data_IF_295428819980
#
_entry.id   IF_295428819980
#
_cell.length_a   1.000
_cell.length_b   1.000
_cell.length_c   1.000
_cell.angle_alpha   90.00
_cell.angle_beta   90.00
_cell.angle_gamma   90.00
#
_symmetry.space_group_name_H-M   'P 1'
#
loop_
_entity.id
_entity.type
_entity.pdbx_description
1 polymer ?
#
# COMPACT_ATOMS: atom_id res chain seq x y z
N UNK A 1 -6.60 6.64 -13.37
CA UNK A 1 -5.82 7.49 -14.35
C UNK A 1 -5.12 6.78 -14.67
N UNK A 2 -4.02 7.32 -15.61
CA UNK A 2 -3.22 6.61 -16.48
C UNK A 2 -1.58 6.83 -16.57
N UNK A 3 -1.54 7.46 -15.39
CA UNK A 3 -0.14 7.92 -15.00
C UNK A 3 -0.16 8.51 -13.20
N UNK A 4 0.65 8.61 -12.45
CA UNK A 4 1.02 9.49 -11.06
C UNK A 4 0.63 11.14 -11.61
N UNK A 5 0.35 11.46 -10.70
CA UNK A 5 0.12 12.88 -10.56
C UNK A 5 1.13 13.64 -9.30
N UNK A 6 1.56 14.61 -9.23
CA UNK A 6 2.00 15.12 -7.77
C UNK A 6 1.11 15.29 -7.09
N UNK A 7 1.47 14.61 -5.32
CA UNK A 7 1.22 14.43 -4.56
C UNK A 7 0.21 15.80 -4.07
N UNK A 8 -0.83 15.45 -3.02
CA UNK A 8 -1.76 16.70 -2.45
C UNK A 8 -2.86 17.24 -3.73
N UNK A 9 -2.85 16.71 -4.82
CA UNK A 9 -3.45 17.42 -5.61
C UNK A 9 -5.09 16.83 -5.67
N UNK A 10 -5.56 15.87 -4.89
CA UNK A 10 -6.85 15.25 -4.38
C UNK A 10 -7.10 15.84 -3.09
N UNK A 11 -8.93 15.81 -2.69
CA UNK A 11 -8.67 15.76 -1.33
C UNK A 11 -8.52 15.33 -0.72
N UNK A 12 -7.92 15.96 0.60
CA UNK A 12 -7.78 14.81 1.97
C UNK A 12 -8.48 13.78 2.80
N UNK A 13 -8.10 13.22 3.01
CA UNK A 13 -8.98 12.61 4.26
C UNK A 13 -9.31 13.59 5.51
N UNK A 14 -10.45 13.03 6.35
CA UNK A 14 -10.26 13.73 7.57
C UNK A 14 -9.14 13.63 8.74
N UNK A 15 -7.68 13.18 8.34
CA UNK A 15 -6.96 13.15 9.21
C UNK A 15 -5.92 13.91 8.57
N UNK A 16 -5.95 14.59 7.50
CA UNK A 16 -5.34 15.17 6.44
C UNK A 16 -4.03 14.75 5.74
N UNK A 17 -4.46 13.01 5.37
CA UNK A 17 -3.67 12.42 4.56
C UNK A 17 -3.98 12.48 2.87
N UNK A 18 -3.16 12.77 2.33
CA UNK A 18 -3.23 12.68 0.54
C UNK A 18 -3.18 11.08 -0.16
N UNK A 19 -4.11 11.25 -0.65
CA UNK A 19 -3.31 10.06 -2.28
C UNK A 19 -3.77 8.87 -1.59
N UNK A 20 -4.42 8.67 -0.10
CA UNK A 20 -4.66 7.03 0.79
C UNK A 20 -5.29 6.42 -0.48
N UNK A 21 -5.82 6.55 -1.56
CA UNK A 21 -6.49 5.67 -2.67
C UNK A 21 -6.64 6.15 -3.56
N UNK A 22 -5.20 5.30 -4.57
CA UNK A 22 -4.70 5.61 -5.52
C UNK A 22 -3.31 6.60 -6.02
N UNK A 23 -3.28 6.96 -6.81
CA UNK A 23 -1.89 7.48 -7.39
C UNK A 23 -0.89 6.78 -7.42
N UNK A 24 -0.27 5.70 -6.28
CA UNK A 24 0.65 4.39 -5.79
C UNK A 24 0.10 3.89 -4.79
N UNK A 25 0.47 2.28 -5.23
CA UNK A 25 0.58 1.72 -3.84
C UNK A 25 1.47 2.04 -2.66
N UNK A 26 0.78 1.53 -1.49
CA UNK A 26 1.74 2.11 -0.32
C UNK A 26 2.31 0.71 0.05
N UNK A 27 3.89 0.43 -0.05
CA UNK A 27 4.41 -0.21 0.41
C UNK A 27 4.00 -0.50 2.06
N UNK A 28 3.87 -1.73 2.95
CA UNK A 28 3.83 -2.54 4.53
C UNK A 28 4.41 -2.61 5.09
N UNK A 29 5.37 -3.09 5.97
CA UNK A 29 5.54 -3.81 7.19
C UNK A 29 5.08 -4.95 7.47
N UNK A 30 4.08 -5.19 6.42
CA UNK A 30 2.99 -6.51 7.15
C UNK A 30 3.07 -7.66 6.02
N UNK A 31 3.29 -8.90 6.30
CA UNK A 31 3.13 -10.25 5.35
C UNK A 31 1.47 -10.14 5.12
N UNK A 32 1.50 -10.55 3.38
CA UNK A 32 -0.03 -10.88 3.51
C UNK A 32 -0.16 -11.98 3.46
N UNK A 33 -1.62 -12.53 3.88
CA UNK A 33 -1.89 -13.84 4.14
C UNK A 33 -3.63 -13.72 3.20
N UNK A 34 -3.72 -15.04 2.61
CA UNK A 34 -5.09 -14.55 1.52
C UNK A 34 -6.25 -14.46 2.69
N UNK A 35 -6.14 -15.31 4.34
CA UNK A 35 -7.32 -15.05 5.28
C UNK A 35 -6.84 -14.38 6.02
N UNK A 36 -7.61 -13.29 6.02
CA UNK A 36 -7.41 -12.35 6.98
C UNK A 36 -7.33 -12.57 8.53
N UNK A 37 -6.28 -13.49 9.01
CA UNK A 37 -6.24 -14.26 10.78
C UNK A 37 -5.41 -12.85 11.79
N UNK A 38 -5.49 -11.86 11.14
CA UNK A 38 -4.90 -11.35 12.00
C UNK A 38 -3.16 -11.13 11.98
N UNK A 39 -2.21 -12.37 11.84
CA UNK A 39 -1.40 -11.70 11.63
C UNK A 39 -0.06 -10.81 11.01
N UNK A 40 -1.27 -9.81 10.42
CA UNK A 40 -0.56 -8.88 9.60
C UNK A 40 -0.70 -7.52 10.53
N UNK A 41 -1.27 -7.62 11.66
CA UNK A 41 -1.23 -6.74 12.61
C UNK A 41 0.32 -6.75 12.89
N UNK A 42 1.47 -7.54 12.77
CA UNK A 42 2.55 -7.52 13.26
C UNK A 42 3.59 -7.14 12.06
N UNK A 43 4.41 -6.25 12.81
CA UNK A 43 5.32 -6.08 11.61
C UNK A 43 6.24 -7.05 11.26
N UNK A 44 6.96 -7.91 10.31
CA UNK A 44 7.61 -8.43 10.08
C UNK A 44 8.96 -6.97 9.24
N UNK A 45 10.43 -7.13 10.05
CA UNK A 45 11.47 -7.28 10.04
C UNK A 45 12.35 -7.59 9.35
N UNK A 46 11.38 -9.57 9.08
CA UNK A 46 12.85 -10.30 8.75
C UNK A 46 12.92 -10.12 7.38
N UNK A 47 14.39 -9.71 6.62
CA UNK A 47 14.41 -9.45 5.15
C UNK A 47 14.97 -10.94 4.88
N UNK A 48 14.77 -11.88 5.46
CA UNK A 48 15.07 -13.58 5.07
C UNK A 48 14.02 -13.74 4.51
N UNK A 49 12.80 -13.68 4.64
CA UNK A 49 11.42 -13.70 4.71
C UNK A 49 11.00 -13.29 3.52
N UNK A 50 11.84 -13.18 2.21
CA UNK A 50 10.89 -12.97 1.13
C UNK A 50 8.96 -13.26 0.52
N UNK A 51 8.23 -13.54 1.85
CA UNK A 51 6.86 -13.33 1.48
C UNK A 51 6.74 -12.35 0.67
N UNK A 52 5.29 -12.47 0.12
CA UNK A 52 4.32 -10.92 -0.45
C UNK A 52 4.40 -10.73 0.82
N UNK A 53 4.57 -8.84 0.85
CA UNK A 53 4.57 -7.40 2.01
C UNK A 53 2.82 -7.31 0.65
N UNK A 54 2.18 -6.56 2.02
CA UNK A 54 1.28 -6.14 1.96
C UNK A 54 1.35 -4.76 1.58
N UNK A 55 0.69 -4.20 0.19
CA UNK A 55 0.73 -3.15 -0.65
C UNK A 55 -1.29 -2.28 0.33
N UNK A 56 -1.07 -1.36 -0.15
CA UNK A 56 -2.65 -0.18 0.52
C UNK A 56 -2.89 0.33 -0.58
N UNK A 57 -4.26 1.16 -0.66
CA UNK A 57 -4.35 2.58 -1.26
C UNK A 57 -4.55 2.14 -2.74
N UNK A 58 -3.79 1.10 -3.60
CA UNK A 58 -4.14 1.10 -5.29
C UNK A 58 -3.10 1.94 -5.71
N UNK A 59 -3.22 2.08 -6.98
CA UNK A 59 -2.13 3.11 -7.53
C UNK A 59 -2.69 3.68 -8.95
N UNK A 60 -2.68 4.36 -9.92
CA UNK A 60 -2.89 4.23 -11.21
C UNK A 60 -3.26 3.20 -11.97
N UNK A 61 -4.17 3.57 -12.78
CA UNK A 61 -4.75 1.92 -13.69
C UNK A 61 -5.46 0.95 -12.99
N UNK A 62 -5.64 0.73 -11.35
CA UNK A 62 -5.78 0.11 -11.04
C UNK A 62 -7.69 0.47 -10.44
N UNK A 63 -8.44 -1.06 -10.71
CA UNK A 63 -10.04 -1.60 -10.67
C UNK A 63 -10.42 -0.13 -9.37
N UNK A 64 -11.68 0.36 -9.35
CA UNK A 64 -12.32 1.01 -8.31
C UNK A 64 -12.37 -0.66 -7.01
N UNK A 65 -12.08 -1.34 -7.41
CA UNK A 65 -12.57 -2.95 -6.56
C UNK A 65 -10.80 -2.44 -5.63
N UNK A 66 -9.59 -2.55 -6.20
CA UNK A 66 -8.72 -2.94 -5.56
C UNK A 66 -7.77 -1.11 -4.82
N UNK A 67 -9.03 0.01 -4.94
CA UNK A 67 -8.57 1.45 -4.70
C UNK A 67 -9.86 1.58 -3.11
N UNK A 68 -10.26 0.19 -2.78
CA UNK A 68 -11.16 0.38 -1.63
C UNK A 68 -10.33 0.63 -0.38
N UNK A 69 -10.16 1.29 0.75
CA UNK A 69 -9.24 1.28 2.14
C UNK A 69 -9.24 -0.13 2.88
N UNK A 70 -9.99 -0.96 2.50
CA UNK A 70 -9.94 -2.20 2.96
C UNK A 70 -9.29 -3.18 2.19
N UNK A 71 -8.90 -2.95 0.94
CA UNK A 71 -8.13 -3.61 0.02
C UNK A 71 -6.96 -3.82 0.59
N UNK A 72 -6.66 -4.91 -0.25
CA UNK A 72 -5.26 -5.22 0.23
C UNK A 72 -4.43 -6.88 -0.87
N UNK A 73 -3.73 -5.85 -0.94
CA UNK A 73 -3.04 -6.77 -2.84
C UNK A 73 -1.17 -7.43 -1.82
N UNK A 74 -1.10 -8.53 -2.04
CA UNK A 74 0.01 -8.81 -2.18
C UNK A 74 1.67 -8.83 -3.07
N UNK A 75 2.40 -8.36 -2.99
CA UNK A 75 3.25 -7.92 -4.23
C UNK A 75 4.56 -8.61 -3.22
N UNK A 76 5.61 -9.44 -3.89
CA UNK A 76 6.97 -9.58 -3.61
C UNK A 76 7.97 -8.12 -3.35
N UNK A 77 8.46 -8.00 -2.75
CA UNK A 77 9.38 -7.13 -2.45
C UNK A 77 10.59 -6.56 -3.22
N UNK A 78 10.97 -8.12 -3.86
CA UNK A 78 12.17 -7.86 -5.03
C UNK A 78 11.47 -7.45 -6.57
N UNK A 79 10.25 -7.31 -6.46
CA UNK A 79 10.03 -6.58 -8.22
C UNK A 79 9.77 -5.01 -7.74
N UNK A 80 10.82 -4.90 -8.96
CA UNK A 80 10.35 -3.38 -9.06
C UNK A 80 8.82 -2.92 -9.67
N UNK A 81 8.53 -1.79 -9.38
CA UNK A 81 7.47 -1.46 -10.35
C UNK A 81 7.05 0.05 -10.15
N UNK A 82 6.68 0.60 -11.26
CA UNK A 82 6.10 1.98 -11.75
C UNK A 82 4.94 2.19 -10.54
N UNK A 83 4.32 1.42 -10.22
CA UNK A 83 3.02 1.62 -9.31
C UNK A 83 3.34 1.63 -7.82
N UNK A 84 4.63 1.03 -7.26
CA UNK A 84 5.00 0.79 -6.25
C UNK A 84 5.05 2.52 -5.23
N UNK A 85 5.09 2.30 -4.62
CA UNK A 85 5.35 3.81 -3.53
C UNK A 85 5.64 3.71 -1.94
N UNK A 86 6.16 4.19 -1.74
CA UNK A 86 5.92 4.31 0.16
C UNK A 86 5.13 5.95 0.84
N UNK A 87 5.48 5.67 2.07
CA UNK A 87 5.18 6.34 2.89
C UNK A 87 5.32 6.09 4.60
N UNK A 88 6.04 6.86 5.11
CA UNK A 88 7.04 6.76 6.18
C UNK A 88 6.11 6.83 7.11
N UNK A 89 6.05 6.29 8.39
CA UNK A 89 6.05 6.40 9.58
C UNK A 89 6.86 6.80 11.03
N UNK A 90 6.64 7.42 11.61
CA UNK A 90 7.09 7.42 13.15
C UNK A 90 6.12 7.39 14.48
N UNK A 91 7.44 6.37 15.38
CA UNK A 91 6.44 6.43 17.04
C UNK A 91 6.56 7.79 17.15
N UNK A 92 5.67 7.59 18.65
CA UNK A 92 5.28 9.66 18.65
C UNK A 92 6.42 9.55 20.58
#
# INVERSE_FOLDING_TARGET
GVKTHPVGEKKPNHFGLYDMLGNVYEWTGSVYTLKYDGSELKLILDKNNCKGMIVRGGAWGCSPKSIRTASRDGYYPIYGSNVGGLRCCQDV
#
